data_IF_535888992901
#
_entry.id   IF_535888992901
#
_cell.length_a   1.000
_cell.length_b   1.000
_cell.length_c   1.000
_cell.angle_alpha   90.00
_cell.angle_beta   90.00
_cell.angle_gamma   90.00
#
_symmetry.space_group_name_H-M   'P 1'
#
loop_
_entity.id
_entity.type
_entity.pdbx_description
1 polymer ?
#
# COMPACT_ATOMS: atom_id res chain seq x y z
N UNK A 1 7.05 -29.39 -9.77
CA UNK A 1 8.37 -28.66 -8.89
C UNK A 1 8.44 -28.52 -7.48
N UNK A 2 8.90 -29.39 -6.74
CA UNK A 2 9.13 -29.68 -4.95
C UNK A 2 9.18 -27.88 -4.18
N UNK A 3 8.63 -27.30 -4.17
CA UNK A 3 8.93 -26.40 -3.26
C UNK A 3 10.03 -26.70 -1.88
N UNK A 4 11.23 -25.99 -1.50
CA UNK A 4 12.26 -26.05 -0.81
C UNK A 4 11.30 -25.91 0.63
N UNK A 5 10.33 -26.39 1.12
CA UNK A 5 9.88 -26.36 2.20
C UNK A 5 11.15 -25.97 3.53
N UNK A 6 10.56 -25.26 3.65
CA UNK A 6 11.35 -24.77 4.74
C UNK A 6 10.70 -25.13 5.63
N UNK A 7 10.91 -26.54 7.15
CA UNK A 7 9.78 -26.61 7.57
C UNK A 7 9.20 -25.96 8.56
N UNK A 8 7.83 -25.45 7.47
CA UNK A 8 7.04 -24.56 8.70
C UNK A 8 6.38 -24.89 9.90
N UNK A 9 6.51 -25.74 10.06
CA UNK A 9 6.49 -26.89 11.64
C UNK A 9 7.74 -25.77 12.79
N UNK A 10 8.98 -25.88 11.95
CA UNK A 10 10.07 -25.32 13.11
C UNK A 10 9.87 -24.26 13.06
N UNK A 11 10.01 -23.30 12.16
CA UNK A 11 9.50 -21.87 12.50
C UNK A 11 8.35 -21.42 13.55
N UNK A 12 7.15 -22.35 13.30
CA UNK A 12 5.41 -21.90 13.85
C UNK A 12 5.88 -22.44 15.98
N UNK A 13 6.59 -23.37 15.78
CA UNK A 13 6.55 -24.06 16.92
C UNK A 13 7.51 -22.85 17.80
N UNK A 14 9.04 -22.90 16.99
CA UNK A 14 9.86 -21.81 17.92
C UNK A 14 8.82 -20.56 17.89
N UNK A 15 8.28 -20.12 17.11
CA UNK A 15 7.38 -18.60 17.54
C UNK A 15 6.41 -18.59 18.99
N UNK A 16 5.81 -19.86 18.97
CA UNK A 16 4.54 -20.16 19.81
C UNK A 16 5.54 -19.95 21.33
N UNK A 17 6.86 -20.75 21.01
CA UNK A 17 7.62 -21.27 22.58
C UNK A 17 8.15 -19.95 23.03
N UNK A 18 8.88 -19.42 21.67
CA UNK A 18 9.58 -17.75 22.26
C UNK A 18 8.94 -16.61 22.54
N UNK A 19 7.61 -16.21 21.74
CA UNK A 19 6.32 -15.24 22.14
C UNK A 19 5.83 -15.04 22.90
N UNK A 20 5.22 -13.99 23.68
CA UNK A 20 4.34 -13.98 24.59
C UNK A 20 2.93 -13.72 23.65
N UNK A 21 2.60 -12.62 22.72
CA UNK A 21 1.67 -12.55 21.91
C UNK A 21 1.80 -13.17 20.62
N UNK A 22 0.97 -13.47 19.88
CA UNK A 22 0.82 -13.52 18.27
C UNK A 22 0.17 -12.93 17.49
N UNK A 23 0.72 -12.00 16.44
CA UNK A 23 -0.42 -11.49 15.86
C UNK A 23 -0.22 -12.03 14.23
N UNK A 24 -1.51 -12.87 13.57
CA UNK A 24 -2.04 -13.74 13.15
C UNK A 24 -2.24 -12.27 12.04
N UNK A 25 -1.35 -12.66 11.05
CA UNK A 25 -1.71 -10.78 10.18
C UNK A 25 -2.45 -11.93 8.90
N UNK A 26 -3.47 -10.91 8.55
CA UNK A 26 -4.49 -11.27 7.81
C UNK A 26 -4.41 -10.30 5.77
N UNK A 27 -4.89 -10.68 5.46
CA UNK A 27 -5.74 -9.81 4.15
C UNK A 27 -7.26 -9.39 4.73
N UNK A 28 -7.41 -8.06 4.81
CA UNK A 28 -8.89 -8.04 4.80
C UNK A 28 -9.90 -8.33 4.01
N UNK A 29 -9.35 -7.76 2.64
CA UNK A 29 -10.20 -8.30 1.50
C UNK A 29 -10.86 -9.74 1.03
N UNK A 30 -10.13 -10.29 1.75
CA UNK A 30 -10.54 -11.64 1.73
C UNK A 30 -9.64 -12.79 3.30
N UNK A 31 -9.85 -12.33 4.11
CA UNK A 31 -9.55 -13.07 5.36
C UNK A 31 -8.91 -14.33 5.15
N UNK A 32 -10.50 -14.99 4.92
CA UNK A 32 -10.58 -17.01 4.72
C UNK A 32 -9.35 -17.16 4.23
N UNK A 33 -9.66 -16.61 2.75
CA UNK A 33 -8.01 -16.82 1.64
C UNK A 33 -6.92 -16.45 1.85
N UNK A 34 -6.66 -16.18 3.51
CA UNK A 34 -5.16 -16.12 3.56
C UNK A 34 -5.26 -16.74 5.20
N UNK A 35 -6.25 -17.07 5.85
CA UNK A 35 -6.29 -17.86 7.20
C UNK A 35 -5.49 -19.18 7.22
N UNK A 36 -4.80 -19.91 7.83
CA UNK A 36 -4.50 -20.86 8.45
C UNK A 36 -4.98 -21.38 9.35
N UNK A 37 -6.23 -22.28 9.47
CA UNK A 37 -7.07 -22.86 10.91
C UNK A 37 -6.32 -23.80 11.58
N UNK A 38 -5.23 -24.51 10.98
CA UNK A 38 -4.89 -25.20 11.65
C UNK A 38 -3.69 -24.64 12.81
N UNK A 39 -3.02 -24.01 12.17
CA UNK A 39 -1.75 -23.01 12.60
C UNK A 39 -2.54 -22.06 13.99
N UNK A 40 -3.93 -21.71 13.74
CA UNK A 40 -4.81 -20.69 14.30
C UNK A 40 -4.47 -22.02 16.39
N UNK A 41 -5.63 -23.03 15.75
CA UNK A 41 -5.69 -23.83 16.53
C UNK A 41 -4.39 -24.47 17.19
N UNK A 42 -3.45 -24.72 16.74
CA UNK A 42 -2.28 -24.82 17.38
C UNK A 42 -1.66 -24.06 18.25
N UNK A 43 -1.92 -22.65 17.85
CA UNK A 43 -1.27 -21.26 18.83
C UNK A 43 -2.45 -21.06 20.20
N UNK A 44 -3.90 -21.38 19.93
CA UNK A 44 -4.80 -21.62 21.03
C UNK A 44 -4.55 -22.68 22.16
N UNK A 45 -4.34 -23.85 21.07
CA UNK A 45 -4.00 -24.89 21.84
C UNK A 45 -2.76 -25.48 23.22
N UNK A 46 -1.83 -24.15 22.75
CA UNK A 46 -0.60 -23.62 23.41
C UNK A 46 -0.72 -22.60 24.26
N UNK A 47 -2.06 -21.83 24.67
CA UNK A 47 -2.48 -20.98 25.62
C UNK A 47 -2.06 -19.63 25.51
N UNK A 48 -1.44 -19.57 23.81
CA UNK A 48 -0.81 -18.02 23.36
C UNK A 48 -2.15 -17.32 23.10
N UNK A 49 -1.86 -16.14 22.97
CA UNK A 49 -2.86 -14.83 22.84
C UNK A 49 -2.71 -14.47 21.47
N UNK A 50 -3.43 -14.64 20.67
CA UNK A 50 -4.01 -13.92 19.37
C UNK A 50 -4.65 -13.41 18.93
N UNK A 51 -3.50 -11.66 18.22
CA UNK A 51 -4.51 -10.74 18.14
C UNK A 51 -4.43 -11.26 16.05
N UNK A 52 -5.64 -10.63 15.53
CA UNK A 52 -5.77 -10.81 14.32
C UNK A 52 -5.56 -9.70 13.51
N UNK A 53 -4.78 -9.57 12.64
CA UNK A 53 -4.39 -8.04 12.56
C UNK A 53 -5.12 -7.83 10.83
N UNK A 54 -6.01 -7.51 10.83
CA UNK A 54 -6.53 -7.73 8.92
C UNK A 54 -5.83 -6.09 8.72
N UNK A 55 -4.45 -6.37 7.95
CA UNK A 55 -3.61 -5.21 6.79
C UNK A 55 -4.74 -5.30 5.42
N UNK A 56 -4.29 -4.31 5.02
CA UNK A 56 -5.01 -3.66 4.00
C UNK A 56 -6.41 -3.26 3.81
N UNK A 57 -7.44 -2.81 5.21
CA UNK A 57 -8.20 -2.06 5.72
C UNK A 57 -9.04 -1.22 5.08
N UNK A 58 -7.82 -0.03 4.28
CA UNK A 58 -8.37 0.75 3.77
C UNK A 58 -8.34 0.56 2.26
N UNK A 59 -8.47 -0.46 1.85
CA UNK A 59 -9.25 -1.49 0.29
C UNK A 59 -10.67 -1.86 0.83
N UNK A 60 -11.12 -1.85 2.15
CA UNK A 60 -12.30 -2.67 2.47
C UNK A 60 -13.18 -1.38 2.60
N UNK A 61 -14.71 -1.57 2.63
CA UNK A 61 -15.45 -0.60 3.01
C UNK A 61 -16.03 -0.94 4.50
N UNK A 62 -16.40 -0.09 5.83
CA UNK A 62 -16.59 -0.25 6.97
C UNK A 62 -17.27 -0.88 6.92
N UNK A 63 -18.33 -1.16 6.52
CA UNK A 63 -19.50 -2.14 6.85
C UNK A 63 -19.09 -3.36 6.99
N UNK A 64 -18.08 -4.11 5.73
CA UNK A 64 -17.58 -5.22 5.60
C UNK A 64 -16.33 -5.92 7.05
N UNK A 65 -15.70 -4.56 7.47
CA UNK A 65 -14.91 -4.55 7.93
C UNK A 65 -15.75 -5.08 9.64
N UNK A 66 -16.73 -4.34 9.08
CA UNK A 66 -17.44 -4.43 10.98
C UNK A 66 -18.11 -6.27 10.97
N UNK A 67 -18.39 -6.91 9.69
CA UNK A 67 -18.51 -7.98 9.70
C UNK A 67 -17.72 -8.79 9.84
N UNK A 68 -16.40 -8.83 9.49
CA UNK A 68 -15.33 -9.54 9.63
C UNK A 68 -15.11 -9.36 11.13
N UNK A 69 -15.08 -7.85 12.17
CA UNK A 69 -15.01 -8.25 13.69
C UNK A 69 -15.90 -8.85 14.15
N UNK A 70 -16.67 -9.03 13.60
CA UNK A 70 -18.02 -10.61 14.12
C UNK A 70 -17.55 -11.84 14.13
N UNK A 71 -16.74 -11.96 12.88
CA UNK A 71 -16.14 -13.38 13.01
C UNK A 71 -15.06 -13.42 13.55
N UNK A 72 -14.24 -12.33 13.78
CA UNK A 72 -12.52 -12.95 13.91
C UNK A 72 -12.76 -12.10 15.90
N UNK A 73 -13.62 -11.55 16.48
CA UNK A 73 -13.89 -11.08 17.80
C UNK A 73 -12.93 -9.57 17.68
N UNK A 74 -13.52 -9.64 19.42
CA UNK A 74 -12.79 -8.60 20.38
C UNK A 74 -11.27 -7.97 19.79
N UNK A 75 -10.61 -8.96 19.57
CA UNK A 75 -9.28 -9.06 19.24
C UNK A 75 -8.44 -8.86 18.18
N UNK A 76 -9.52 -8.33 17.26
CA UNK A 76 -8.98 -7.66 15.98
C UNK A 76 -8.47 -6.45 15.47
N UNK A 77 -7.63 -6.07 14.75
CA UNK A 77 -7.15 -4.64 14.58
C UNK A 77 -6.98 -4.56 13.25
N UNK A 78 -7.77 -3.78 12.72
CA UNK A 78 -7.94 -3.51 11.26
C UNK A 78 -6.32 -1.96 10.92
N UNK A 79 -5.81 -2.63 9.82
CA UNK A 79 -4.44 -1.95 9.61
C UNK A 79 -4.51 -1.35 8.28
N UNK A 80 -3.65 -0.87 8.13
CA UNK A 80 -3.43 -0.26 6.12
C UNK A 80 -1.43 0.14 6.85
N UNK A 81 -0.89 -1.01 6.52
CA UNK A 81 0.30 -1.03 6.11
C UNK A 81 1.07 0.21 5.75
N UNK A 82 0.40 0.18 4.28
CA UNK A 82 0.78 1.26 2.99
C UNK A 82 0.44 2.39 3.62
N UNK A 83 -0.11 2.63 4.18
CA UNK A 83 -0.87 4.29 4.45
C UNK A 83 -0.57 4.52 6.06
N UNK A 84 -0.12 3.68 6.77
CA UNK A 84 0.17 3.63 8.06
C UNK A 84 -0.95 3.83 9.00
N UNK A 85 -2.47 3.67 8.94
CA UNK A 85 -3.22 3.95 9.58
C UNK A 85 -3.19 2.71 10.12
N UNK A 86 -4.14 2.55 11.58
CA UNK A 86 -4.41 1.73 12.52
C UNK A 86 -3.35 1.38 13.61
N UNK A 87 -1.78 1.70 13.17
CA UNK A 87 -0.55 1.61 14.04
C UNK A 87 -0.58 1.88 15.60
N UNK A 88 -1.59 2.67 15.81
CA UNK A 88 -1.61 3.35 17.23
C UNK A 88 -2.59 2.47 18.07
N UNK A 89 -3.70 2.00 17.25
CA UNK A 89 -4.70 0.81 17.53
C UNK A 89 -3.97 -0.50 18.11
N UNK A 90 -2.84 -1.11 17.22
CA UNK A 90 -2.14 -2.29 17.14
C UNK A 90 -1.36 -2.03 18.12
N UNK A 91 -0.61 -0.93 18.23
CA UNK A 91 0.47 -1.06 19.84
C UNK A 91 -0.08 -0.83 21.13
N UNK A 92 -1.33 -0.19 20.73
CA UNK A 92 -1.60 -0.16 22.56
C UNK A 92 -2.45 -1.49 22.63
N UNK A 93 -3.35 -2.09 21.82
CA UNK A 93 -3.70 -3.63 21.88
C UNK A 93 -2.82 -4.59 22.43
N UNK A 94 -1.38 -4.54 21.91
CA UNK A 94 -0.52 -5.52 22.22
C UNK A 94 -0.04 -4.79 23.37
N UNK A 95 0.55 -4.02 24.37
CA UNK A 95 0.52 -3.26 25.45
C UNK A 95 -0.44 -3.66 26.22
N UNK A 96 -1.47 -3.79 26.06
CA UNK A 96 -2.92 -4.19 26.85
C UNK A 96 -2.64 -5.36 26.68
N UNK A 97 -2.50 -6.52 25.84
CA UNK A 97 -2.17 -7.91 26.23
C UNK A 97 -1.13 -8.44 26.61
N UNK A 98 0.00 -7.74 27.04
CA UNK A 98 0.97 -8.18 27.54
C UNK A 98 0.63 -7.51 29.30
N UNK A 99 0.15 -6.54 29.32
CA UNK A 99 -0.42 -6.15 30.79
C UNK A 99 -1.57 -7.02 31.51
N UNK A 100 -2.27 -7.77 30.68
CA UNK A 100 -3.33 -8.44 31.38
C UNK A 100 -2.19 -9.92 31.36
N UNK A 101 -1.44 -10.05 31.08
CA UNK A 101 -0.66 -11.31 31.14
C UNK A 101 0.96 -10.63 32.16
N UNK A 102 0.55 -9.36 33.26
CA UNK A 102 1.33 -8.70 33.91
C UNK A 102 2.63 -8.84 34.16
N UNK A 103 2.61 -8.54 32.11
CA UNK A 103 4.22 -8.06 31.85
C UNK A 103 4.61 -6.84 31.27
N UNK A 104 5.70 -6.65 31.89
CA UNK A 104 5.96 -4.78 31.19
C UNK A 104 7.10 -5.31 30.01
N UNK A 105 7.68 -6.36 29.61
CA UNK A 105 8.75 -6.54 28.65
C UNK A 105 7.90 -7.62 27.97
N UNK A 106 7.92 -7.85 26.81
CA UNK A 106 7.21 -8.80 25.75
C UNK A 106 8.38 -8.85 24.29
N UNK A 107 8.16 -10.29 23.72
CA UNK A 107 8.28 -10.67 22.44
C UNK A 107 7.31 -11.09 21.72
N UNK A 108 7.13 -10.23 20.69
CA UNK A 108 5.54 -10.59 19.86
C UNK A 108 6.03 -11.08 18.33
N UNK A 109 5.66 -12.31 17.90
CA UNK A 109 5.30 -12.98 16.86
C UNK A 109 4.58 -12.23 15.58
N UNK A 110 5.22 -12.60 14.67
CA UNK A 110 4.49 -12.21 13.34
C UNK A 110 3.74 -13.45 12.38
N UNK A 111 2.93 -13.61 12.36
CA UNK A 111 2.95 -14.91 11.53
C UNK A 111 1.22 -14.53 10.64
N UNK A 112 1.55 -15.40 9.83
CA UNK A 112 0.28 -15.16 8.53
C UNK A 112 0.76 -15.86 6.72
N UNK A 113 0.11 -15.92 6.02
CA UNK A 113 0.27 -15.96 5.02
C UNK A 113 1.38 -15.07 4.02
N UNK A 114 1.83 -16.02 3.41
CA UNK A 114 2.92 -14.93 2.14
C UNK A 114 2.17 -13.60 1.64
N UNK A 115 2.81 -12.48 1.39
CA UNK A 115 2.56 -10.98 1.18
C UNK A 115 1.07 -10.64 1.49
N UNK A 116 0.69 -11.18 2.76
CA UNK A 116 -0.03 -10.16 3.55
C UNK A 116 0.17 -9.33 4.36
N UNK A 117 1.54 -9.12 3.77
CA UNK A 117 2.01 -7.48 4.33
C UNK A 117 2.66 -7.42 5.97
N UNK A 118 3.73 -8.53 6.32
CA UNK A 118 3.98 -8.50 7.75
C UNK A 118 5.26 -8.04 7.96
N UNK A 119 6.09 -7.51 6.79
CA UNK A 119 7.08 -7.16 7.57
C UNK A 119 6.85 -5.58 6.44
N UNK A 120 5.42 -5.14 6.09
CA UNK A 120 5.42 -3.68 5.89
C UNK A 120 4.79 -3.66 7.10
N UNK A 121 3.94 -4.28 7.65
CA UNK A 121 3.58 -3.93 9.26
C UNK A 121 4.53 -3.64 10.41
N UNK A 122 5.52 -4.30 9.99
CA UNK A 122 6.58 -3.98 11.05
C UNK A 122 7.63 -3.10 10.86
N UNK A 123 7.41 -2.11 9.72
CA UNK A 123 7.76 -0.53 8.78
C UNK A 123 7.13 -0.15 9.18
N UNK A 124 6.13 0.07 9.57
CA UNK A 124 4.68 0.78 9.97
C UNK A 124 4.84 0.73 11.16
N UNK A 125 4.62 -0.59 11.93
CA UNK A 125 5.04 -0.03 13.53
C UNK A 125 6.09 0.45 14.38
N UNK A 126 7.13 0.40 13.79
CA UNK A 126 8.49 0.93 13.80
C UNK A 126 9.30 2.61 13.47
N UNK A 127 8.30 2.89 12.37
CA UNK A 127 8.73 4.00 11.94
C UNK A 127 9.94 3.99 11.02
N UNK A 128 10.67 2.94 10.97
CA UNK A 128 11.67 2.88 10.34
C UNK A 128 11.54 1.96 8.99
N UNK A 129 12.43 1.95 8.05
CA UNK A 129 12.44 0.79 6.96
C UNK A 129 13.66 0.07 7.55
N UNK A 130 13.08 -0.91 8.30
CA UNK A 130 14.32 -2.03 9.40
C UNK A 130 13.63 -3.31 8.54
N UNK A 131 12.52 -3.81 7.90
CA UNK A 131 12.14 -5.07 7.37
C UNK A 131 12.44 -4.64 5.64
N UNK A 132 12.62 -5.92 4.94
CA UNK A 132 12.66 -6.02 3.64
C UNK A 132 11.41 -6.30 3.14
N UNK A 133 11.22 -5.32 2.42
CA UNK A 133 9.61 -5.65 1.97
C UNK A 133 9.53 -5.01 0.34
N UNK A 134 8.31 -5.92 -0.22
CA UNK A 134 8.10 -6.07 -1.78
C UNK A 134 6.93 -6.93 -1.98
N UNK A 135 6.40 -6.88 -3.50
CA UNK A 135 5.50 -7.53 -3.37
C UNK A 135 5.83 -9.25 -3.57
N UNK A 136 7.31 -9.74 -3.86
CA UNK A 136 7.85 -10.61 -3.87
C UNK A 136 7.61 -11.84 -3.03
N UNK A 137 6.83 -13.41 -3.16
CA UNK A 137 7.22 -14.19 -2.00
C UNK A 137 8.23 -14.74 -1.87
N UNK A 138 8.41 -14.38 -0.24
CA UNK A 138 10.11 -15.40 0.30
C UNK A 138 10.95 -14.23 -0.02
N UNK A 139 10.80 -13.15 0.59
CA UNK A 139 11.70 -11.79 0.47
C UNK A 139 12.55 -12.13 1.86
N UNK A 140 11.62 -12.42 2.88
CA UNK A 140 12.15 -12.71 4.39
C UNK A 140 12.64 -14.12 4.62
N UNK A 141 13.94 -13.98 4.21
CA UNK A 141 15.36 -15.33 4.16
C UNK A 141 15.27 -15.82 5.25
N UNK A 142 15.25 -15.27 6.39
CA UNK A 142 15.64 -15.80 7.96
C UNK A 142 14.74 -14.81 8.96
N UNK A 143 14.68 -15.48 10.00
CA UNK A 143 14.16 -14.94 11.48
C UNK A 143 14.91 -13.86 12.07
N UNK A 144 14.25 -12.44 12.10
CA UNK A 144 14.92 -11.27 12.83
C UNK A 144 14.09 -10.80 14.01
N UNK A 145 14.99 -10.15 14.83
CA UNK A 145 14.48 -9.74 16.32
C UNK A 145 14.62 -7.76 16.03
N UNK A 146 13.17 -7.66 16.08
CA UNK A 146 13.44 -5.91 15.43
C UNK A 146 12.54 -5.25 17.02
N UNK A 147 13.16 -4.25 17.16
CA UNK A 147 12.78 -3.57 18.72
C UNK A 147 12.12 -2.40 18.53
N UNK A 148 10.66 -2.59 19.03
CA UNK A 148 9.47 -1.76 18.67
C UNK A 148 9.29 -0.57 19.31
N UNK A 149 9.74 -1.04 20.92
CA UNK A 149 9.83 0.14 21.70
C UNK A 149 11.18 -0.70 22.86
N UNK A 150 11.88 -0.02 23.72
CA UNK A 150 13.13 -0.88 24.48
C UNK A 150 12.27 -1.66 25.05
N UNK A 151 11.40 -1.86 25.60
CA UNK A 151 10.89 -3.15 26.10
C UNK A 151 10.23 -4.62 25.25
N UNK A 152 9.99 -3.94 24.13
CA UNK A 152 9.08 -4.84 23.32
C UNK A 152 9.67 -4.97 22.22
N UNK A 153 9.81 -6.14 21.73
CA UNK A 153 10.58 -6.83 20.68
C UNK A 153 9.31 -7.50 19.73
N UNK A 154 9.94 -7.50 18.41
CA UNK A 154 9.18 -8.38 17.33
C UNK A 154 9.91 -9.23 16.32
N UNK A 155 9.30 -10.29 16.41
CA UNK A 155 10.11 -11.63 15.44
C UNK A 155 9.68 -11.08 14.28
N UNK A 156 10.30 -11.27 12.97
CA UNK A 156 9.60 -10.44 11.43
C UNK A 156 10.11 -12.51 10.70
N UNK A 157 9.05 -13.53 10.88
CA UNK A 157 8.87 -14.68 10.21
C UNK A 157 8.77 -15.02 8.60
N UNK A 158 9.33 -15.91 8.09
CA UNK A 158 8.84 -16.18 6.69
C UNK A 158 6.98 -16.83 6.73
N UNK A 159 6.28 -15.75 5.50
CA UNK A 159 4.91 -16.30 5.44
C UNK A 159 4.91 -18.17 5.57
N UNK A 160 3.96 -18.69 6.30
CA UNK A 160 3.13 -20.07 6.45
C UNK A 160 2.36 -20.26 5.59
N UNK A 161 2.35 -21.17 4.95
CA UNK A 161 1.64 -21.40 3.55
C UNK A 161 1.04 -22.85 4.05
N UNK A 162 -0.85 -23.03 3.83
CA UNK A 162 -1.24 -23.97 3.72
C UNK A 162 -1.54 -24.60 2.41
N UNK A 163 -2.02 -26.11 2.36
CA UNK A 163 -2.36 -26.53 1.42
C UNK A 163 -3.26 -26.03 0.89
N UNK A 164 -3.30 -25.40 -0.33
CA UNK A 164 -4.58 -24.70 -1.47
C UNK A 164 -4.25 -25.35 -2.86
N UNK A 165 -4.86 -24.98 -3.56
CA UNK A 165 -4.59 -25.13 -5.30
C UNK A 165 -3.68 -23.94 -5.67
N UNK A 166 -3.43 -24.48 -6.52
CA UNK A 166 -2.13 -23.28 -7.26
C UNK A 166 -2.73 -21.61 -7.67
N UNK A 167 -3.91 -21.93 -8.14
CA UNK A 167 -4.43 -20.84 -8.31
C UNK A 167 -4.65 -20.07 -7.44
N UNK A 168 -5.08 -20.53 -6.16
CA UNK A 168 -5.33 -19.81 -5.21
C UNK A 168 -3.91 -19.06 -4.59
N UNK A 169 -3.21 -19.96 -4.46
CA UNK A 169 -1.52 -19.69 -4.38
C UNK A 169 -1.12 -18.71 -5.34
N UNK A 170 -1.12 -18.54 -6.44
CA UNK A 170 -0.73 -17.21 -7.27
C UNK A 170 -1.44 -16.22 -6.95
N UNK A 171 -2.97 -16.32 -6.44
CA UNK A 171 -3.56 -14.85 -6.28
C UNK A 171 -3.16 -14.48 -5.05
N UNK A 172 -3.10 -15.00 -4.18
CA UNK A 172 -2.47 -14.95 -2.88
C UNK A 172 -1.25 -14.06 -2.96
N UNK A 173 -0.60 -14.13 -3.88
CA UNK A 173 0.86 -13.92 -4.41
C UNK A 173 1.83 -14.91 -2.99
N UNK A 174 1.16 -16.07 -2.52
CA UNK A 174 2.33 -17.18 -2.13
C UNK A 174 3.58 -17.60 -3.03
N UNK A 175 3.28 -17.36 -4.46
CA UNK A 175 3.24 -18.52 -5.83
C UNK A 175 4.37 -16.67 -6.38
N UNK A 176 5.56 -16.86 -6.63
CA UNK A 176 6.00 -16.09 -7.31
C UNK A 176 5.13 -15.62 -9.07
N UNK A 177 5.09 -14.72 -9.17
CA UNK A 177 4.36 -15.00 -10.35
C UNK A 177 4.69 -15.26 -11.54
N UNK A 178 6.16 -14.75 -11.97
CA UNK A 178 7.17 -14.52 -12.92
C UNK A 178 7.92 -16.03 -12.59
N UNK A 179 7.44 -16.99 -11.94
CA UNK A 179 7.47 -18.70 -12.39
C UNK A 179 6.28 -19.35 -12.77
N UNK A 180 5.05 -18.73 -12.62
CA UNK A 180 4.02 -19.48 -13.16
C UNK A 180 3.78 -19.76 -14.78
N UNK A 181 3.83 -20.63 -14.72
CA UNK A 181 3.68 -21.01 -16.04
C UNK A 181 2.56 -21.10 -17.03
N UNK A 182 1.64 -21.07 -16.52
CA UNK A 182 -0.02 -20.92 -16.86
C UNK A 182 -0.59 -19.80 -16.10
N UNK A 183 -0.32 -18.61 -15.84
CA UNK A 183 -1.49 -17.39 -15.14
C UNK A 183 -2.33 -17.33 -15.46
N UNK A 184 -3.16 -17.96 -16.73
CA UNK A 184 -4.62 -17.81 -17.16
C UNK A 184 -5.68 -17.70 -16.31
N UNK A 185 -6.17 -19.06 -15.96
CA UNK A 185 -6.67 -19.50 -15.11
C UNK A 185 -7.19 -18.94 -13.97
N UNK A 186 -5.77 -18.26 -12.83
CA UNK A 186 -5.78 -17.30 -11.90
C UNK A 186 -6.62 -16.06 -12.18
N UNK A 187 -6.18 -15.24 -13.74
CA UNK A 187 -6.12 -14.02 -13.20
C UNK A 187 -7.97 -14.81 -13.94
N UNK A 188 -8.41 -15.19 -14.76
CA UNK A 188 -10.13 -15.61 -15.08
C UNK A 188 -10.31 -15.52 -13.26
N UNK A 189 -10.06 -16.80 -12.68
CA UNK A 189 -10.64 -16.67 -11.26
C UNK A 189 -10.84 -15.44 -10.28
N UNK A 190 -9.97 -14.66 -10.92
CA UNK A 190 -9.84 -13.31 -9.77
C UNK A 190 -11.12 -12.45 -10.83
N UNK A 191 -10.69 -12.35 -12.12
CA UNK A 191 -12.28 -11.27 -12.64
C UNK A 191 -13.50 -12.19 -12.54
N UNK A 192 -13.61 -13.53 -12.43
CA UNK A 192 -14.82 -14.05 -11.82
C UNK A 192 -15.59 -13.97 -10.48
N UNK A 193 -14.18 -14.04 -9.68
CA UNK A 193 -14.59 -13.50 -8.66
C UNK A 193 -15.27 -11.97 -7.99
N UNK A 194 -14.80 -10.99 -9.09
CA UNK A 194 -14.65 -9.56 -8.49
C UNK A 194 -16.02 -9.29 -9.45
N UNK A 195 -16.52 -10.08 -10.54
CA UNK A 195 -17.90 -9.82 -11.54
C UNK A 195 -19.13 -10.62 -10.68
N UNK A 196 -18.75 -12.04 -10.02
CA UNK A 196 -19.98 -12.08 -9.44
C UNK A 196 -20.43 -11.42 -7.88
N UNK A 197 -19.20 -10.65 -7.37
CA UNK A 197 -19.43 -9.61 -6.38
C UNK A 197 -20.13 -7.96 -6.73
N UNK A 198 -19.97 -7.70 -8.17
CA UNK A 198 -20.16 -6.63 -8.70
C UNK A 198 -19.41 -5.93 -9.73
N UNK A 199 -20.32 -6.66 -10.99
CA UNK A 199 -19.51 -6.56 -12.29
C UNK A 199 -19.17 -5.30 -12.88
N UNK A 200 -20.19 -3.89 -12.36
CA UNK A 200 -19.51 -2.58 -12.87
C UNK A 200 -18.28 -2.71 -12.48
N UNK A 201 -17.60 -3.17 -11.66
CA UNK A 201 -16.17 -2.95 -10.78
C UNK A 201 -15.22 -2.81 -12.26
N UNK A 202 -15.21 -4.20 -13.30
CA UNK A 202 -14.56 -4.80 -14.00
C UNK A 202 -14.76 -3.68 -15.11
N UNK A 203 -15.92 -3.34 -15.40
CA UNK A 203 -16.45 -2.22 -16.37
C UNK A 203 -15.55 -0.81 -16.45
N UNK A 204 -16.20 0.05 -14.97
CA UNK A 204 -15.25 1.00 -14.87
C UNK A 204 -13.94 1.28 -14.38
N UNK A 205 -12.93 -0.54 -13.93
CA UNK A 205 -11.68 -0.05 -13.99
C UNK A 205 -10.98 -0.20 -15.68
N UNK A 206 -11.58 -1.54 -16.28
CA UNK A 206 -10.98 -1.62 -17.69
C UNK A 206 -11.34 -0.64 -18.46
N UNK A 207 -12.42 0.42 -18.23
CA UNK A 207 -13.34 0.63 -19.78
C UNK A 207 -13.85 0.02 -20.70
N UNK A 208 -14.38 -1.06 -20.55
CA UNK A 208 -14.77 -2.24 -21.46
C UNK A 208 -16.31 -2.77 -20.55
N UNK A 209 -17.17 -3.20 -21.40
CA UNK A 209 -18.26 -3.73 -21.13
C UNK A 209 -18.25 -5.23 -20.45
N UNK A 210 -18.34 -5.52 -19.74
CA UNK A 210 -18.04 -7.02 -19.12
C UNK A 210 -19.55 -8.23 -18.80
N UNK A 211 -19.45 -8.92 -20.46
CA UNK A 211 -20.93 -9.78 -20.10
C UNK A 211 -20.39 -11.10 -19.44
N UNK A 212 -19.06 -11.68 -19.87
CA UNK A 212 -19.28 -12.77 -19.58
C UNK A 212 -17.18 -13.04 -19.30
N UNK A 213 -16.82 -13.83 -18.41
CA UNK A 213 -15.54 -13.81 -17.94
C UNK A 213 -15.27 -15.03 -18.32
N UNK A 214 -14.30 -14.97 -19.65
CA UNK A 214 -13.73 -16.02 -20.49
C UNK A 214 -12.38 -15.46 -21.04
N UNK A 215 -11.54 -16.27 -21.73
CA UNK A 215 -10.83 -15.60 -22.74
C UNK A 215 -10.80 -15.11 -23.37
N UNK A 216 -11.96 -14.53 -23.81
CA UNK A 216 -12.55 -13.03 -24.58
C UNK A 216 -12.49 -11.85 -24.23
N UNK A 217 -12.90 -12.27 -23.34
CA UNK A 217 -12.55 -11.20 -21.97
C UNK A 217 -10.82 -10.55 -21.76
N UNK A 218 -10.47 -11.46 -21.30
CA UNK A 218 -8.89 -11.36 -21.74
C UNK A 218 -8.18 -10.91 -22.53
N UNK A 219 -8.71 -10.92 -23.74
CA UNK A 219 -8.15 -10.22 -25.17
C UNK A 219 -8.75 -8.95 -25.44
N UNK A 220 -10.10 -8.93 -24.73
CA UNK A 220 -10.41 -7.56 -24.87
C UNK A 220 -9.57 -6.35 -23.54
N UNK A 221 -9.30 -7.03 -22.71
CA UNK A 221 -8.56 -6.29 -21.79
C UNK A 221 -7.46 -6.32 -22.21
N UNK A 222 -6.75 -6.84 -23.01
CA UNK A 222 -5.03 -7.08 -23.50
C UNK A 222 -5.38 -6.07 -24.76
N UNK A 223 -6.38 -5.93 -25.18
CA UNK A 223 -6.13 -5.26 -26.38
C UNK A 223 -6.50 -3.27 -26.42
N UNK A 224 -7.07 -3.40 -25.01
CA UNK A 224 -7.71 -1.91 -24.44
C UNK A 224 -6.19 -0.98 -23.73
N UNK A 225 -5.48 -2.23 -23.55
CA UNK A 225 -3.99 -1.77 -22.84
C UNK A 225 -2.94 -1.72 -24.08
N UNK A 226 -3.01 -2.50 -25.08
CA UNK A 226 -1.93 -2.41 -26.02
C UNK A 226 -1.27 -3.31 -25.96
N UNK A 227 -1.37 -4.91 -24.98
CA UNK A 227 -0.62 -5.63 -25.22
C UNK A 227 -0.32 -6.69 -25.67
N UNK A 228 0.02 -6.33 -26.98
CA UNK A 228 0.60 -7.26 -28.63
C UNK A 228 1.72 -7.70 -28.62
N UNK A 229 1.77 -8.78 -29.02
CA UNK A 229 2.84 -9.31 -29.51
C UNK A 229 3.04 -9.24 -30.55
N UNK A 230 4.97 -9.68 -31.01
CA UNK A 230 4.87 -9.39 -32.44
C UNK A 230 4.44 -9.96 -33.31
N UNK A 231 4.22 -9.37 -34.20
CA UNK A 231 2.71 -10.08 -35.40
C UNK A 231 1.50 -9.50 -35.04
N UNK A 232 1.14 -8.76 -33.61
CA UNK A 232 -0.16 -8.02 -33.74
C UNK A 232 -1.35 -9.17 -32.67
N UNK A 233 -0.53 -10.12 -32.21
CA UNK A 233 -1.70 -11.13 -31.57
C UNK A 233 -1.95 -10.53 -30.01
N UNK A 234 -2.66 -10.73 -28.91
CA UNK A 234 -2.05 -10.15 -28.34
C UNK A 234 -2.10 -10.88 -27.16
N UNK A 235 -0.94 -10.70 -26.16
CA UNK A 235 -0.41 -11.41 -24.96
C UNK A 235 -0.83 -11.58 -23.90
N UNK A 236 -2.01 -12.40 -24.04
CA UNK A 236 -2.66 -13.48 -23.14
C UNK A 236 -2.16 -13.71 -21.39
N UNK A 237 -0.62 -14.12 -21.18
CA UNK A 237 0.20 -14.03 -20.60
C UNK A 237 0.43 -13.21 -19.62
N UNK A 238 1.11 -12.08 -20.65
CA UNK A 238 1.46 -10.63 -19.79
C UNK A 238 0.05 -10.19 -19.61
N UNK A 239 -1.02 -9.60 -20.19
CA UNK A 239 -2.50 -9.54 -19.42
C UNK A 239 -2.89 -10.08 -18.07
N UNK A 240 -2.74 -11.51 -17.93
CA UNK A 240 -3.33 -12.52 -17.11
C UNK A 240 -2.29 -12.21 -16.01
N UNK A 241 -0.40 -11.72 -16.21
CA UNK A 241 0.25 -11.82 -14.84
C UNK A 241 -0.22 -9.97 -14.84
N UNK A 242 -0.78 -9.07 -15.30
CA UNK A 242 -0.46 -7.59 -15.01
C UNK A 242 -2.12 -7.73 -14.05
N UNK A 243 -3.61 -8.27 -14.33
CA UNK A 243 -4.26 -8.07 -13.64
C UNK A 243 -4.17 -8.83 -12.27
N UNK A 244 -3.40 -10.42 -12.12
CA UNK A 244 -3.73 -10.77 -10.57
C UNK A 244 -1.94 -9.93 -10.13
N UNK A 245 -1.26 -8.99 -10.64
CA UNK A 245 -0.11 -8.62 -10.04
C UNK A 245 -0.88 -6.74 -9.61
N UNK A 246 -2.10 -6.44 -10.67
CA UNK A 246 -2.87 -5.18 -10.26
C UNK A 246 -3.90 -5.54 -8.99
N UNK A 247 -4.22 -6.47 -8.84
CA UNK A 247 -5.13 -7.41 -7.91
C UNK A 247 -4.58 -7.57 -6.41
N UNK A 248 -3.27 -7.74 -6.52
CA UNK A 248 -2.24 -7.91 -5.16
C UNK A 248 -2.12 -6.69 -5.00
N UNK A 249 -1.56 -5.80 -5.39
CA UNK A 249 -1.44 -4.19 -5.23
C UNK A 249 -2.38 -3.37 -4.60
N UNK A 250 -3.58 -4.43 -4.95
CA UNK A 250 -4.49 -3.36 -4.49
C UNK A 250 -5.33 -2.27 -5.68
N UNK A 251 -4.93 -2.11 -6.40
CA UNK A 251 -5.25 -1.63 -7.70
C UNK A 251 -6.60 -1.93 -8.11
N UNK A 252 -6.73 -3.18 -8.52
CA UNK A 252 -7.76 -3.30 -9.12
C UNK A 252 -8.24 -4.24 -7.58
N UNK A 253 -9.88 -3.94 -7.42
CA UNK A 253 -9.74 -4.13 -5.57
C UNK A 253 -11.63 -4.85 -6.33
N UNK A 254 -11.57 -5.78 -4.91
CA UNK A 254 -13.33 -6.71 -5.15
C UNK A 254 -14.14 -5.23 -4.56
N UNK A 255 -13.64 -4.14 -3.58
CA UNK A 255 -14.96 -3.46 -3.28
C UNK A 255 -14.39 -2.18 -3.74
N UNK A 256 -15.41 -1.09 -4.40
CA UNK A 256 -15.85 0.14 -4.88
C UNK A 256 -15.07 1.09 -3.40
N UNK A 257 -14.04 1.18 -3.63
CA UNK A 257 -13.58 2.60 -2.14
C UNK A 257 -12.95 3.88 -2.80
N UNK A 258 -13.64 4.37 -2.00
CA UNK A 258 -12.67 5.66 -2.26
C UNK A 258 -11.59 6.24 -1.38
N UNK A 259 -10.19 5.81 -2.27
CA UNK A 259 -8.96 5.94 -1.25
C UNK A 259 -8.73 6.99 -1.24
N UNK A 260 -9.45 8.37 -1.94
CA UNK A 260 -8.72 9.68 -1.77
C UNK A 260 -9.31 10.16 -0.67
N UNK A 261 -9.94 9.65 -0.01
CA UNK A 261 -11.19 10.04 1.34
C UNK A 261 -9.69 9.76 2.66
N UNK A 262 -8.63 8.87 1.96
CA UNK A 262 -7.72 9.04 3.81
C UNK A 262 -6.41 10.04 3.18
N UNK A 263 -5.96 10.41 2.33
CA UNK A 263 -5.23 11.33 2.27
C UNK A 263 -5.63 12.59 2.63
N UNK A 264 -3.87 13.39 3.11
CA UNK A 264 -4.30 14.60 3.81
C UNK A 264 -5.00 15.31 2.92
N UNK A 265 -6.23 16.04 3.30
CA UNK A 265 -6.74 17.61 2.55
C UNK A 265 -5.69 18.49 2.43
N UNK A 266 -5.80 19.12 1.23
CA UNK A 266 -4.76 20.26 0.76
C UNK A 266 -5.69 21.30 0.63
N UNK A 267 -4.68 22.71 1.09
CA UNK A 267 -5.15 23.58 0.71
C UNK A 267 -5.00 23.91 -0.94
N UNK A 268 -5.81 24.15 -1.32
CA UNK A 268 -5.80 24.12 -3.12
C UNK A 268 -5.27 25.24 -3.59
N UNK A 269 -5.89 26.47 -2.42
CA UNK A 269 -5.35 28.01 -2.71
C UNK A 269 -3.56 28.11 -2.79
N UNK A 270 -3.20 28.42 -3.28
CA UNK A 270 -1.58 28.94 -3.00
C UNK A 270 -1.02 30.09 -2.79
N UNK A 271 -3.03 31.48 -2.79
CA UNK A 271 -1.98 32.83 -2.51
C UNK A 271 -1.67 33.31 -1.68
N UNK A 272 -1.57 32.41 -0.29
CA UNK A 272 -0.21 32.72 0.64
C UNK A 272 1.49 32.74 -0.13
N UNK A 273 1.23 31.80 -1.10
CA UNK A 273 2.84 32.32 -1.48
C UNK A 273 3.05 32.88 -3.10
N UNK A 274 2.06 32.52 -3.43
CA UNK A 274 2.04 33.43 -4.95
C UNK A 274 1.64 35.08 -4.78
N UNK A 275 1.19 35.78 -3.86
CA UNK A 275 1.28 36.93 -3.37
C UNK A 275 2.61 37.59 -3.02
N UNK A 276 3.66 37.09 -2.99
CA UNK A 276 4.99 37.36 -3.02
C UNK A 276 5.63 36.82 -4.19
N UNK A 277 5.24 36.57 -5.69
CA UNK A 277 6.00 36.61 -6.69
C UNK A 277 5.12 37.18 -7.76
N UNK A 278 3.78 38.24 -7.48
CA UNK A 278 3.50 39.02 -8.41
C UNK A 278 4.76 39.73 -9.29
N UNK A 279 5.64 40.09 -8.49
CA UNK A 279 6.37 41.07 -9.10
C UNK A 279 8.00 40.87 -9.15
N UNK A 280 7.89 39.25 -9.03
CA UNK A 280 9.16 38.70 -8.97
C UNK A 280 10.06 38.17 -10.40
N UNK A 281 11.26 39.03 -10.95
CA UNK A 281 11.44 39.07 -12.22
C UNK A 281 11.97 37.72 -12.67
N UNK A 282 12.37 36.93 -11.60
CA UNK A 282 12.76 35.54 -11.94
C UNK A 282 11.70 34.27 -12.15
N UNK A 283 10.67 34.57 -12.29
CA UNK A 283 9.99 33.40 -11.90
C UNK A 283 9.55 32.17 -12.96
N UNK A 284 10.76 32.30 -14.01
CA UNK A 284 10.89 31.14 -14.75
C UNK A 284 11.84 30.01 -13.92
N UNK A 285 12.72 30.85 -13.09
CA UNK A 285 13.57 29.70 -12.38
C UNK A 285 13.00 29.33 -10.88
N UNK A 286 12.74 28.32 -11.05
CA UNK A 286 12.17 27.34 -9.66
C UNK A 286 12.92 27.87 -8.28
N UNK A 287 14.39 27.97 -8.47
CA UNK A 287 15.59 28.02 -7.57
C UNK A 287 15.48 29.49 -6.88
N UNK A 288 15.42 30.13 -8.19
CA UNK A 288 15.10 31.74 -7.52
C UNK A 288 13.95 31.86 -6.50
N UNK A 289 13.35 31.51 -7.25
CA UNK A 289 11.81 31.73 -6.30
C UNK A 289 11.49 31.21 -5.28
N UNK A 290 12.62 29.99 -5.09
CA UNK A 290 12.48 29.24 -3.71
C UNK A 290 13.19 29.95 -2.46
N UNK A 291 14.63 30.35 -3.50
CA UNK A 291 15.14 31.39 -2.88
C UNK A 291 14.47 33.05 -2.34
N UNK A 292 13.66 33.19 -3.06
CA UNK A 292 12.71 34.43 -2.69
C UNK A 292 12.24 34.08 -1.47
N UNK A 293 11.37 33.19 -1.66
CA UNK A 293 10.57 32.76 -0.53
C UNK A 293 11.09 32.47 0.71
N UNK A 294 12.19 32.28 0.96
CA UNK A 294 12.97 31.67 1.90
C UNK A 294 12.91 33.10 2.91
N UNK A 295 13.10 34.20 2.65
CA UNK A 295 12.82 35.54 3.28
C UNK A 295 11.65 36.38 3.51
N UNK A 296 10.33 35.28 2.91
CA UNK A 296 8.99 35.44 3.46
C UNK A 296 8.95 34.92 5.44
N UNK A 297 8.68 35.51 6.37
CA UNK A 297 8.83 34.96 7.46
C UNK A 297 7.34 34.32 7.93
N UNK A 298 6.49 34.44 6.99
CA UNK A 298 5.00 33.87 7.14
C UNK A 298 5.28 32.50 6.70
N UNK A 299 6.34 32.29 5.76
CA UNK A 299 6.52 30.92 4.81
C UNK A 299 7.47 30.29 6.06
N UNK A 300 8.05 30.57 7.12
CA UNK A 300 8.79 29.94 8.03
C UNK A 300 8.14 29.33 8.75
N UNK A 301 7.16 29.77 9.50
CA UNK A 301 5.89 28.99 10.35
C UNK A 301 5.62 27.85 9.64
N UNK A 302 5.46 26.70 10.46
CA UNK A 302 5.33 25.41 10.35
C UNK A 302 3.47 24.96 9.85
N UNK A 303 3.07 25.10 8.63
CA UNK A 303 1.94 25.10 8.10
C UNK A 303 1.16 23.72 8.53
N UNK A 304 -0.08 23.91 9.01
CA UNK A 304 -0.84 23.05 10.04
C UNK A 304 -1.58 21.99 8.51
N UNK A 305 -1.71 22.60 7.74
CA UNK A 305 -2.50 21.82 6.42
C UNK A 305 -1.43 21.86 5.50
N UNK A 306 -1.14 20.45 4.49
CA UNK A 306 -0.02 21.02 3.37
C UNK A 306 -1.15 21.62 2.43
N UNK A 307 -0.14 22.74 1.72
CA UNK A 307 -0.56 23.56 0.22
C UNK A 307 -0.27 22.80 -1.00
N UNK A 308 -0.82 22.60 -2.04
CA UNK A 308 -0.83 21.82 -3.37
C UNK A 308 -1.85 22.44 -4.14
N UNK A 309 -0.92 23.36 -5.08
CA UNK A 309 -2.14 23.83 -6.44
C UNK A 309 -0.77 24.48 -7.29
N UNK A 310 -1.76 25.27 -8.14
CA UNK A 310 -1.18 25.40 -9.15
C UNK A 310 -1.56 27.22 -9.85
N UNK A 311 -1.09 27.90 -10.20
CA UNK A 311 -1.28 29.07 -10.85
C UNK A 311 -0.82 29.84 -11.67
N UNK A 312 -1.63 30.72 -12.68
CA UNK A 312 -0.67 30.65 -14.17
C UNK A 312 0.11 32.32 -13.57
N UNK A 313 0.99 33.16 -14.17
CA UNK A 313 2.25 33.93 -13.81
C UNK A 313 2.83 34.15 -14.49
N UNK A 314 2.60 35.30 -16.00
CA UNK A 314 3.78 35.71 -16.57
C UNK A 314 3.48 34.55 -17.93
N UNK A 315 2.59 34.20 -18.33
CA UNK A 315 2.48 33.30 -19.37
C UNK A 315 3.02 31.49 -19.18
N UNK A 316 3.09 31.69 -17.83
CA UNK A 316 3.95 30.21 -17.27
C UNK A 316 2.97 29.56 -15.93
N UNK A 317 2.99 28.49 -15.65
CA UNK A 317 2.13 27.81 -14.80
C UNK A 317 3.26 27.36 -13.49
N UNK A 318 2.92 27.80 -12.66
CA UNK A 318 3.46 27.87 -11.62
C UNK A 318 2.94 26.70 -10.78
N UNK A 319 3.67 25.38 -10.49
CA UNK A 319 3.03 24.49 -9.68
C UNK A 319 3.90 24.29 -8.54
N UNK A 320 3.02 24.74 -6.90
CA UNK A 320 3.69 24.04 -5.96
C UNK A 320 2.96 23.28 -5.11
N UNK A 321 4.09 22.47 -4.02
CA UNK A 321 3.71 21.61 -3.34
C UNK A 321 4.43 22.60 -1.84
N UNK A 322 3.84 22.66 -0.76
CA UNK A 322 4.06 23.12 0.41
C UNK A 322 4.00 22.88 1.59
N UNK A 323 4.54 22.27 2.74
CA UNK A 323 4.49 22.14 3.98
C UNK A 323 3.94 20.25 3.75
N UNK A 324 4.57 19.48 3.03
CA UNK A 324 4.46 17.69 2.99
C UNK A 324 5.76 17.59 4.13
N UNK A 325 5.50 16.21 4.51
CA UNK A 325 6.03 15.65 4.99
C UNK A 325 7.47 15.05 4.98
N UNK A 326 7.91 15.29 3.43
CA UNK A 326 8.85 14.88 3.05
C UNK A 326 9.26 15.12 1.72
N UNK A 327 10.69 16.09 1.13
CA UNK A 327 11.09 16.61 0.19
C UNK A 327 10.08 15.36 -1.03
N UNK A 328 10.48 13.95 -1.13
CA UNK A 328 9.93 13.66 -2.08
C UNK A 328 8.11 13.60 -2.21
N UNK A 329 8.04 13.84 -1.05
CA UNK A 329 6.12 13.75 -1.25
C UNK A 329 5.81 14.93 -2.07
N UNK A 330 7.00 16.18 -1.69
CA UNK A 330 6.62 17.62 -2.47
C UNK A 330 6.70 17.41 -4.02
N UNK A 331 7.48 17.08 -4.26
CA UNK A 331 8.35 16.79 -5.73
C UNK A 331 6.84 15.56 -6.61
N UNK A 332 6.53 14.34 -6.33
CA UNK A 332 5.61 13.53 -6.31
C UNK A 332 4.36 13.96 -6.89
N UNK A 333 3.96 15.10 -5.21
CA UNK A 333 2.72 15.52 -5.88
C UNK A 333 2.51 16.46 -7.19
N UNK A 334 3.86 17.56 -6.89
CA UNK A 334 3.95 18.23 -8.68
C UNK A 334 3.76 17.52 -9.63
N UNK A 335 5.20 16.48 -9.71
CA UNK A 335 5.37 15.86 -11.17
C UNK A 335 3.07 15.15 -11.22
N UNK A 336 2.94 14.83 -10.09
CA UNK A 336 1.30 14.00 -10.91
C UNK A 336 0.64 15.39 -11.17
N UNK A 337 0.26 16.69 -10.25
CA UNK A 337 -0.64 17.49 -11.25
C UNK A 337 0.59 17.64 -12.76
N UNK A 338 1.51 17.69 -13.17
CA UNK A 338 1.74 18.28 -14.13
C UNK A 338 1.63 17.30 -15.45
N UNK A 339 1.32 16.10 -14.92
CA UNK A 339 1.41 15.20 -16.19
C UNK A 339 -0.44 15.09 -16.27
N UNK A 340 -0.81 14.96 -14.99
CA UNK A 340 -2.61 15.51 -15.08
C UNK A 340 -2.87 16.27 -15.91
N UNK A 341 -2.22 17.85 -16.10
CA UNK A 341 -2.76 19.14 -16.45
C UNK A 341 -1.72 18.90 -17.76
N UNK A 342 -0.94 18.07 -18.66
CA UNK A 342 -0.60 17.96 -19.54
C UNK A 342 0.62 19.38 -19.67
N UNK A 343 1.89 19.71 -18.63
CA UNK A 343 2.42 20.70 -18.37
C UNK A 343 3.86 20.13 -18.84
N UNK A 344 4.36 21.40 -19.96
CA UNK A 344 5.89 21.19 -20.04
C UNK A 344 6.38 21.81 -19.12
N UNK A 345 7.31 21.10 -18.37
CA UNK A 345 8.04 21.70 -17.70
C UNK A 345 9.55 22.03 -17.51
N UNK A 346 10.37 23.25 -18.30
CA UNK A 346 11.41 23.75 -17.93
C UNK A 346 12.48 23.98 -17.03
N UNK A 347 11.13 24.40 -15.56
CA UNK A 347 12.21 24.55 -14.36
C UNK A 347 11.47 24.02 -13.41
N UNK A 348 12.43 23.52 -12.36
CA UNK A 348 12.12 22.85 -11.22
C UNK A 348 12.86 22.91 -10.04
N UNK A 349 12.66 22.80 -8.91
CA UNK A 349 13.50 22.85 -7.63
C UNK A 349 13.07 22.54 -6.25
N UNK A 350 13.16 22.03 -5.73
CA UNK A 350 12.34 21.23 -4.18
C UNK A 350 13.79 21.83 -2.64
N UNK A 351 13.31 22.49 -1.94
CA UNK A 351 13.98 23.15 -0.58
C UNK A 351 13.31 23.14 0.70
N UNK A 352 13.34 23.43 1.47
CA UNK A 352 12.90 23.59 2.97
C UNK A 352 12.80 25.22 2.76
N UNK A 353 11.36 25.53 3.27
CA UNK A 353 11.35 27.82 4.19
C UNK A 353 11.18 26.89 5.84
N UNK A 354 11.97 26.95 6.45
CA UNK A 354 11.50 26.93 7.84
C UNK A 354 11.52 25.19 7.68
N UNK A 355 10.45 24.87 8.42
CA UNK A 355 10.13 23.51 8.73
C UNK A 355 9.63 23.04 7.84
N UNK A 356 8.98 23.77 6.42
CA UNK A 356 8.17 23.22 5.78
C UNK A 356 9.13 22.77 4.14
N UNK A 357 8.86 21.60 3.92
CA UNK A 357 9.46 21.07 2.48
C UNK A 357 8.83 21.94 1.78
N UNK A 358 9.45 21.95 0.15
CA UNK A 358 8.54 22.45 -0.67
C UNK A 358 9.02 22.25 -1.95
N UNK A 359 8.37 22.41 -3.14
CA UNK A 359 8.84 21.89 -4.50
C UNK A 359 8.10 22.62 -5.32
N UNK A 360 8.50 23.26 -6.82
CA UNK A 360 8.11 23.89 -7.27
C UNK A 360 8.43 23.42 -8.75
N UNK A 361 7.37 23.30 -9.47
CA UNK A 361 7.66 23.22 -11.21
C UNK A 361 7.07 24.34 -11.76
N UNK A 362 7.80 24.83 -13.13
CA UNK A 362 7.07 25.75 -13.45
C UNK A 362 7.41 25.30 -15.28
N UNK A 363 6.04 25.40 -15.77
CA UNK A 363 5.99 25.21 -17.18
C UNK A 363 4.76 25.32 -17.77
N UNK A 364 4.58 25.33 -18.94
CA UNK A 364 3.67 26.07 -19.86
C UNK A 364 2.77 24.90 -20.42
N UNK A 365 1.58 24.88 -20.39
CA UNK A 365 0.37 24.04 -21.27
C UNK A 365 0.88 23.57 -22.58
N UNK A 366 1.03 22.26 -22.65
CA UNK A 366 1.29 21.73 -24.46
C UNK A 366 -0.30 21.82 -24.90
N UNK A 367 0.26 23.23 -25.84
CA UNK A 367 -1.28 22.92 -27.18
C UNK A 367 -1.30 22.43 -27.65
N UNK A 368 -2.39 21.41 -27.39
CA UNK A 368 -2.64 19.99 -28.47
C UNK A 368 -2.46 20.35 -29.83
#
# INVERSE_FOLDING_TARGET
MKFKKVPVKKIVNKIIDECDVILLVLDARDPEMTRNKELEKKIKSQGKKIIYVLNKADLVPKEILNKWKNVFGENTVFISAKRRLGTKILRDKIKDALREMGKKEGKIGIVGYPNVGKSSIINALTGKRKAITGNIAGLTKGEQWINLTKNIKLMDTPGVIEMKDEDDLVISGALRLEKVENPIPPALKVLDRIHKFDSSILEEYFGIPCKTIDENFLKDIGISRNYLKKGGDVDLIRTARTIIKEYQEGKLNYYKVDLKKYGQKRSKDISMITKHLKNFPFIEDAKMVITHLKDIEDLRKKIKKPILGMEEMDDNILIISFGEKTKDACRKKVEEICKEENIDIFSKFGDKIGANNIYIAIGRKIKK
#
